data_IF_924987423893
#
_entry.id   IF_924987423893
#
_cell.length_a   1.000
_cell.length_b   1.000
_cell.length_c   1.000
_cell.angle_alpha   90.00
_cell.angle_beta   90.00
_cell.angle_gamma   90.00
#
_symmetry.space_group_name_H-M   'P 1'
#
loop_
_entity.id
_entity.type
_entity.pdbx_description
1 polymer ?
#
# COMPACT_ATOMS: atom_id res chain seq x y z
N UNK A 1 -35.36 58.48 -33.52
CA UNK A 1 -34.28 57.82 -33.91
C UNK A 1 -34.26 56.72 -32.38
N UNK A 2 -35.26 55.43 -33.14
CA UNK A 2 -35.46 54.81 -31.55
C UNK A 2 -34.84 53.41 -31.94
N UNK A 3 -34.32 53.04 -30.89
CA UNK A 3 -32.92 51.60 -31.05
C UNK A 3 -34.07 50.69 -31.39
N UNK A 4 -33.91 49.87 -31.99
CA UNK A 4 -34.59 48.55 -32.18
C UNK A 4 -34.64 47.60 -30.54
N UNK A 5 -35.51 47.48 -30.12
CA UNK A 5 -35.58 46.02 -29.34
C UNK A 5 -34.92 44.96 -29.99
N UNK A 6 -34.40 44.14 -28.94
CA UNK A 6 -33.87 42.99 -29.30
C UNK A 6 -34.49 42.20 -27.83
N UNK A 7 -35.62 41.84 -28.01
CA UNK A 7 -36.08 40.55 -27.16
C UNK A 7 -35.38 39.53 -27.87
N UNK A 8 -34.41 38.84 -26.59
CA UNK A 8 -33.78 38.00 -26.60
C UNK A 8 -34.63 36.80 -26.74
N UNK A 9 -35.02 35.34 -27.53
CA UNK A 9 -35.71 34.52 -27.52
C UNK A 9 -35.29 33.83 -26.22
N UNK A 10 -36.40 33.35 -24.53
CA UNK A 10 -36.07 32.68 -24.06
C UNK A 10 -35.77 31.16 -24.59
N UNK A 11 -34.14 30.83 -24.53
CA UNK A 11 -33.78 29.90 -24.65
C UNK A 11 -34.14 28.96 -23.60
N UNK A 12 -35.65 27.84 -23.50
CA UNK A 12 -35.60 27.32 -22.86
C UNK A 12 -34.30 25.89 -22.53
N UNK A 13 -33.21 26.66 -21.21
CA UNK A 13 -32.38 25.62 -20.28
C UNK A 13 -33.56 24.91 -20.03
N UNK A 14 -33.95 23.85 -20.20
CA UNK A 14 -34.67 22.53 -19.80
C UNK A 14 -34.24 22.05 -19.24
N UNK A 15 -34.04 21.95 -17.78
CA UNK A 15 -33.89 21.58 -16.54
C UNK A 15 -33.12 20.31 -17.13
N UNK A 16 -31.77 20.12 -17.21
CA UNK A 16 -31.26 18.94 -17.48
C UNK A 16 -30.56 18.63 -16.70
N UNK A 17 -31.35 18.66 -15.13
CA UNK A 17 -30.51 18.11 -13.88
C UNK A 17 -29.83 16.52 -14.38
N UNK A 18 -28.51 17.05 -14.90
CA UNK A 18 -27.28 16.14 -14.86
C UNK A 18 -28.25 15.16 -13.77
N UNK A 19 -28.42 13.49 -13.74
CA UNK A 19 -28.67 13.01 -12.80
C UNK A 19 -27.03 12.51 -12.13
N UNK A 20 -26.82 12.90 -11.20
CA UNK A 20 -25.69 12.94 -10.33
C UNK A 20 -26.01 11.70 -9.78
N UNK A 21 -25.61 10.66 -10.48
CA UNK A 21 -25.32 9.02 -10.61
C UNK A 21 -24.26 9.04 -9.36
N UNK A 22 -25.10 9.18 -7.98
CA UNK A 22 -24.41 8.81 -6.46
C UNK A 22 -24.31 7.30 -6.85
N UNK A 23 -23.47 6.38 -7.87
CA UNK A 23 -23.18 5.15 -7.52
C UNK A 23 -23.49 5.12 -6.22
N UNK A 24 -24.28 4.26 -5.50
CA UNK A 24 -23.82 3.83 -3.61
C UNK A 24 -22.36 3.67 -3.94
N UNK A 25 -21.39 4.08 -2.63
CA UNK A 25 -20.21 4.08 -2.56
C UNK A 25 -20.57 2.42 -1.70
N UNK A 26 -20.21 1.52 -2.47
CA UNK A 26 -19.97 0.31 -1.71
C UNK A 26 -19.24 -0.05 -1.09
N UNK A 27 -19.26 -0.02 0.54
CA UNK A 27 -18.39 -0.53 1.40
C UNK A 27 -17.85 -1.72 0.85
N UNK A 28 -17.05 -2.18 0.46
CA UNK A 28 -16.03 -3.17 0.34
C UNK A 28 -15.91 -3.86 1.76
N UNK A 29 -16.18 -5.40 1.03
CA UNK A 29 -16.63 -6.08 2.47
C UNK A 29 -15.09 -6.57 2.98
N UNK A 30 -14.75 -7.14 3.65
CA UNK A 30 -13.41 -7.79 4.82
C UNK A 30 -13.01 -9.19 3.39
N UNK A 31 -14.10 -9.55 3.63
CA UNK A 31 -14.03 -11.08 2.64
C UNK A 31 -13.71 -10.41 1.15
N UNK A 32 -13.66 -9.38 0.74
CA UNK A 32 -13.16 -8.85 -0.64
C UNK A 32 -11.76 -8.18 -0.56
N UNK A 33 -11.40 -8.00 0.69
CA UNK A 33 -10.25 -7.28 1.02
C UNK A 33 -9.42 -8.88 0.75
N UNK A 34 -9.83 -10.08 1.57
CA UNK A 34 -9.33 -11.18 1.15
C UNK A 34 -8.76 -11.48 0.56
N UNK A 35 -9.20 -11.64 -0.97
CA UNK A 35 -9.64 -11.95 -2.24
C UNK A 35 -8.80 -11.16 -2.98
N UNK A 36 -8.58 -10.05 -2.69
CA UNK A 36 -7.75 -8.97 -3.53
C UNK A 36 -6.46 -9.34 -2.85
N UNK A 37 -6.30 -9.66 -1.78
CA UNK A 37 -4.47 -9.79 -1.42
C UNK A 37 -4.01 -11.46 -1.58
N UNK A 38 -4.80 -12.42 -2.07
CA UNK A 38 -4.46 -13.54 -2.43
C UNK A 38 -3.32 -13.45 -3.52
N UNK A 39 -3.60 -13.14 -4.76
CA UNK A 39 -2.58 -13.27 -5.49
C UNK A 39 -1.19 -12.56 -5.01
N UNK A 40 -1.05 -11.51 -3.51
CA UNK A 40 0.05 -11.12 -3.40
C UNK A 40 0.60 -12.44 -2.91
N UNK A 41 -0.05 -13.10 -2.13
CA UNK A 41 0.00 -14.35 -1.06
C UNK A 41 1.24 -15.26 -1.79
N UNK A 42 0.50 -15.55 -2.89
CA UNK A 42 0.86 -16.29 -3.67
C UNK A 42 2.75 -16.01 -3.93
N UNK A 43 2.67 -14.88 -4.49
CA UNK A 43 3.57 -13.87 -4.70
C UNK A 43 5.03 -14.06 -3.98
N UNK A 44 4.82 -14.33 -2.70
CA UNK A 44 5.84 -14.57 -1.45
C UNK A 44 6.48 -16.29 -1.60
N UNK A 45 6.15 -17.32 -2.40
CA UNK A 45 6.40 -18.52 -2.25
C UNK A 45 7.42 -18.25 -2.63
N UNK A 46 7.97 -17.78 -4.16
CA UNK A 46 9.28 -18.04 -4.84
C UNK A 46 10.32 -17.49 -4.08
N UNK A 47 9.77 -15.88 -3.43
CA UNK A 47 10.61 -15.16 -2.81
C UNK A 47 11.21 -15.81 -1.38
N UNK A 48 10.32 -16.27 -0.68
CA UNK A 48 10.68 -17.20 0.61
C UNK A 48 11.64 -18.57 0.10
N UNK A 49 11.49 -19.26 -0.77
CA UNK A 49 12.40 -19.86 -0.83
C UNK A 49 13.94 -19.59 -1.30
N UNK A 50 13.70 -18.36 -2.64
CA UNK A 50 14.77 -17.63 -2.69
C UNK A 50 16.02 -17.21 -1.38
N UNK A 51 15.35 -16.75 -0.65
CA UNK A 51 15.75 -16.21 0.93
C UNK A 51 16.27 -17.60 2.09
N UNK A 52 15.46 -18.56 1.57
CA UNK A 52 15.73 -19.40 2.74
C UNK A 52 16.80 -20.08 2.13
N UNK A 53 17.17 -20.34 0.27
CA UNK A 53 18.29 -21.14 -0.38
C UNK A 53 19.19 -20.25 0.00
N UNK A 54 19.15 -18.46 -0.47
CA UNK A 54 20.25 -17.90 -0.07
C UNK A 54 20.88 -17.57 1.33
N UNK A 55 20.35 -17.65 2.40
CA UNK A 55 20.77 -17.23 4.06
C UNK A 55 21.71 -19.35 4.18
N UNK A 56 21.52 -20.05 3.49
CA UNK A 56 22.11 -21.12 4.11
C UNK A 56 23.38 -21.32 3.20
N UNK A 57 23.50 -20.21 2.00
CA UNK A 57 24.99 -20.04 1.18
C UNK A 57 25.89 -19.20 1.79
N UNK A 58 25.27 -18.76 2.87
CA UNK A 58 26.15 -17.53 3.49
C UNK A 58 26.32 -18.05 4.90
N UNK A 59 25.88 -19.42 5.37
CA UNK A 59 26.30 -20.03 6.52
C UNK A 59 25.40 -19.98 7.74
N UNK A 60 24.17 -19.31 7.74
CA UNK A 60 23.42 -19.13 8.64
C UNK A 60 22.38 -20.34 8.94
N UNK A 61 22.55 -20.91 9.74
CA UNK A 61 20.99 -21.59 10.28
C UNK A 61 19.56 -21.83 9.50
N UNK A 62 18.98 -22.77 9.85
CA UNK A 62 18.00 -22.75 9.18
C UNK A 62 17.12 -21.68 10.29
N UNK A 63 17.18 -22.08 11.75
CA UNK A 63 16.62 -21.36 12.84
C UNK A 63 17.10 -19.75 12.72
N UNK A 64 18.27 -19.35 12.30
CA UNK A 64 18.59 -17.79 12.09
C UNK A 64 17.63 -17.25 10.99
N UNK A 65 17.74 -18.04 9.88
CA UNK A 65 16.66 -17.52 8.46
C UNK A 65 15.42 -17.36 8.96
N UNK A 66 15.28 -18.65 9.75
CA UNK A 66 13.20 -18.27 10.38
C UNK A 66 13.10 -17.02 11.15
N UNK A 67 14.38 -16.44 11.88
CA UNK A 67 14.18 -15.70 12.93
C UNK A 67 14.36 -14.46 11.87
N UNK A 68 14.83 -14.02 11.20
CA UNK A 68 14.98 -12.57 10.06
C UNK A 68 13.53 -12.66 9.48
N UNK A 69 13.04 -14.15 9.19
CA UNK A 69 11.88 -13.65 8.71
C UNK A 69 10.64 -13.12 9.36
N UNK A 70 10.77 -13.72 10.90
CA UNK A 70 9.51 -13.50 11.77
C UNK A 70 9.84 -11.66 12.05
N UNK A 71 11.19 -11.05 12.22
CA UNK A 71 11.20 -10.07 12.48
C UNK A 71 10.75 -9.10 11.55
N UNK A 72 11.72 -9.21 10.03
CA UNK A 72 12.01 -8.79 8.83
C UNK A 72 10.41 -8.88 7.86
N UNK A 73 9.66 -8.30 7.99
CA UNK A 73 8.37 -8.65 7.06
C UNK A 73 9.25 -8.07 5.45
N UNK A 74 10.10 -7.17 5.54
CA UNK A 74 10.11 -6.66 3.82
C UNK A 74 11.38 -7.84 3.39
N UNK A 75 10.89 -8.40 2.27
CA UNK A 75 11.71 -9.34 1.42
C UNK A 75 12.96 -9.01 1.33
N UNK A 76 13.31 -7.84 0.47
CA UNK A 76 14.43 -7.01 0.21
C UNK A 76 15.56 -6.98 1.31
N UNK A 77 15.11 -6.31 2.46
CA UNK A 77 15.40 -6.02 3.61
C UNK A 77 15.86 -7.76 4.54
N UNK A 78 15.51 -8.96 4.02
CA UNK A 78 15.81 -9.86 4.47
C UNK A 78 17.03 -10.00 3.80
N UNK A 79 17.15 -10.19 2.33
CA UNK A 79 18.52 -10.65 1.60
C UNK A 79 19.53 -9.46 2.15
N UNK A 80 19.48 -8.34 2.14
CA UNK A 80 20.58 -7.08 2.84
C UNK A 80 20.89 -7.15 3.91
N UNK A 81 20.37 -7.53 4.78
CA UNK A 81 20.94 -7.57 6.27
C UNK A 81 21.42 -8.96 6.37
N UNK A 82 21.08 -9.88 5.56
CA UNK A 82 22.06 -11.19 5.72
C UNK A 82 23.12 -11.16 5.26
N UNK A 83 22.82 -10.48 3.64
CA UNK A 83 24.44 -9.71 3.09
C UNK A 83 25.22 -8.88 4.22
N UNK A 84 24.77 -8.42 4.93
CA UNK A 84 25.70 -7.44 5.64
C UNK A 84 26.44 -8.06 6.66
N UNK A 85 25.57 -8.98 7.06
CA UNK A 85 25.85 -9.71 8.34
C UNK A 85 27.23 -10.62 8.07
N UNK A 86 26.76 -11.40 6.99
CA UNK A 86 28.07 -12.35 6.23
C UNK A 86 28.97 -11.42 5.51
N UNK A 87 29.15 -10.46 5.46
CA UNK A 87 30.32 -9.74 5.45
C UNK A 87 31.17 -9.03 6.58
N UNK A 88 30.40 -9.44 7.95
CA UNK A 88 31.17 -8.97 8.87
C UNK A 88 30.61 -7.89 9.17
N UNK A 89 29.67 -7.07 9.03
CA UNK A 89 28.95 -5.75 9.08
C UNK A 89 28.57 -6.29 10.72
N UNK A 90 28.78 -4.94 11.67
CA UNK A 90 27.66 -5.53 12.76
C UNK A 90 26.24 -5.35 12.75
N UNK A 91 25.79 -5.88 13.59
CA UNK A 91 24.08 -6.15 13.45
C UNK A 91 23.69 -4.85 13.66
N UNK A 92 24.23 -3.47 14.83
CA UNK A 92 23.28 -2.41 14.81
C UNK A 92 23.66 -1.64 13.67
N UNK A 93 24.68 -2.16 12.78
CA UNK A 93 24.94 -1.03 11.42
C UNK A 93 24.22 -1.78 10.31
N UNK A 94 23.56 -3.09 10.12
CA UNK A 94 22.78 -3.54 9.41
C UNK A 94 21.65 -3.78 9.43
N UNK A 95 21.34 -3.39 10.75
CA UNK A 95 20.04 -3.32 11.02
C UNK A 95 19.36 -1.33 10.98
N UNK A 96 20.57 -0.67 10.75
CA UNK A 96 20.55 1.07 10.58
C UNK A 96 20.16 1.01 9.72
N UNK A 97 21.30 0.24 8.51
CA UNK A 97 20.70 0.44 6.92
C UNK A 97 19.16 -0.49 6.51
N UNK A 98 19.13 -1.11 6.89
CA UNK A 98 17.87 -1.91 6.61
C UNK A 98 16.67 -0.68 7.10
N UNK A 99 16.62 0.09 8.37
CA UNK A 99 15.78 1.01 8.65
C UNK A 99 15.62 2.06 7.54
N UNK A 100 17.04 2.45 7.24
CA UNK A 100 17.06 3.83 6.52
C UNK A 100 16.67 3.43 4.93
N UNK A 101 16.67 1.94 4.59
CA UNK A 101 16.44 1.85 3.22
C UNK A 101 14.99 1.64 3.63
N UNK A 102 13.88 1.22 4.22
CA UNK A 102 12.94 1.24 4.12
C UNK A 102 12.02 2.08 5.45
N UNK A 103 12.73 3.26 5.51
CA UNK A 103 11.67 4.54 5.50
C UNK A 103 11.03 5.06 4.70
N UNK A 104 10.50 4.27 3.75
CA UNK A 104 9.51 4.19 2.25
C UNK A 104 8.40 4.14 3.22
N UNK A 105 8.32 3.27 3.96
CA UNK A 105 7.30 2.76 4.95
C UNK A 105 6.14 3.79 5.57
N UNK A 106 7.51 4.75 6.60
CA UNK A 106 6.35 6.21 7.31
C UNK A 106 5.70 6.99 6.16
N UNK A 107 6.33 6.83 5.20
CA UNK A 107 5.78 7.72 3.86
C UNK A 107 4.02 7.19 3.66
N UNK A 108 4.20 6.20 3.60
CA UNK A 108 2.66 5.33 3.27
C UNK A 108 1.30 5.95 3.78
N UNK A 109 1.62 6.12 5.49
CA UNK A 109 0.70 6.37 6.51
C UNK A 109 -0.20 8.09 5.76
N UNK A 110 1.07 8.61 5.31
CA UNK A 110 0.25 9.99 5.35
C UNK A 110 -0.39 10.22 3.75
N UNK A 111 0.33 9.70 2.63
CA UNK A 111 0.09 9.18 1.23
C UNK A 111 -1.25 8.73 1.18
N UNK A 112 -1.86 7.45 1.97
CA UNK A 112 -3.01 7.15 2.07
C UNK A 112 -4.00 8.11 3.03
N UNK A 113 -3.41 8.29 4.04
CA UNK A 113 -4.78 9.37 4.57
C UNK A 113 -5.03 10.57 3.85
N UNK A 114 -4.71 11.15 2.52
CA UNK A 114 -5.25 11.83 1.72
C UNK A 114 -5.80 11.67 0.96
N UNK A 115 -5.60 9.94 0.50
CA UNK A 115 -6.80 9.48 -0.35
C UNK A 115 -8.22 8.73 0.32
N UNK A 116 -8.24 8.94 1.44
CA UNK A 116 -9.05 8.22 2.16
C UNK A 116 -10.21 8.96 2.90
N UNK A 117 -11.24 9.39 2.10
CA UNK A 117 -12.24 10.44 2.70
C UNK A 117 -12.87 10.24 4.10
N UNK A 118 -13.06 9.24 4.54
CA UNK A 118 -13.67 8.47 5.59
C UNK A 118 -13.15 8.44 6.74
N UNK A 119 -13.49 9.15 7.85
CA UNK A 119 -13.02 9.25 9.19
C UNK A 119 -12.73 7.98 9.72
N UNK A 120 -11.73 7.62 10.19
CA UNK A 120 -11.36 6.25 10.45
C UNK A 120 -11.42 6.31 11.98
N UNK A 121 -11.65 5.63 13.15
CA UNK A 121 -10.92 5.11 14.44
C UNK A 121 -9.62 5.12 14.62
N UNK A 122 -8.91 5.72 15.84
CA UNK A 122 -7.63 5.78 15.63
C UNK A 122 -7.30 4.17 15.52
N UNK A 123 -7.90 3.92 16.48
CA UNK A 123 -7.38 2.16 17.13
C UNK A 123 -7.61 1.11 15.68
N UNK A 124 -8.21 1.40 14.88
CA UNK A 124 -8.43 0.72 13.79
C UNK A 124 -7.46 1.44 12.31
N UNK A 125 -6.93 2.65 12.29
CA UNK A 125 -6.02 2.90 11.12
C UNK A 125 -4.70 2.79 11.84
N UNK A 126 -4.37 2.20 13.92
CA UNK A 126 -3.37 1.89 13.91
C UNK A 126 -3.01 0.63 13.61
N UNK A 127 -3.90 -0.86 13.48
CA UNK A 127 -3.96 -2.15 13.30
C UNK A 127 -3.92 -2.18 11.73
N UNK A 128 -4.58 -1.50 10.81
CA UNK A 128 -4.46 -1.13 9.33
C UNK A 128 -3.24 -0.87 8.79
N UNK A 129 -2.14 0.26 9.56
CA UNK A 129 -1.01 1.04 9.62
C UNK A 129 0.18 -0.07 9.62
N UNK A 130 -0.32 -1.04 10.89
CA UNK A 130 0.78 -1.99 11.25
C UNK A 130 0.77 -3.37 10.07
N UNK A 131 0.15 -3.42 9.05
CA UNK A 131 -0.46 -4.18 7.75
C UNK A 131 -0.17 -4.05 7.21
N UNK A 132 0.28 -2.71 6.75
CA UNK A 132 0.47 -2.20 5.48
C UNK A 132 1.95 -2.20 4.76
N UNK A 133 2.53 -3.11 3.87
CA UNK A 133 3.26 -3.48 2.83
C UNK A 133 3.30 -2.10 1.68
N UNK A 134 4.06 -2.78 0.58
CA UNK A 134 4.15 -2.14 -0.06
C UNK A 134 3.67 -2.62 -1.50
N UNK A 135 3.20 -3.57 -1.53
CA UNK A 135 2.14 -4.44 -2.17
C UNK A 135 0.54 -4.44 -1.83
N UNK A 136 0.21 -4.17 -0.17
CA UNK A 136 -1.03 -3.79 0.20
C UNK A 136 -1.30 -1.96 -0.36
N UNK A 137 -0.07 -0.93 0.10
CA UNK A 137 -0.44 0.11 -0.29
C UNK A 137 -0.55 0.61 -1.75
N UNK A 138 0.32 -0.62 -2.42
CA UNK A 138 0.03 -0.20 -4.02
C UNK A 138 -1.58 -1.03 -4.48
N UNK A 139 -1.91 -1.84 -4.15
CA UNK A 139 -2.86 -2.35 -4.21
C UNK A 139 -4.28 -1.24 -3.64
N UNK A 140 -4.05 -0.75 -2.36
CA UNK A 140 -5.20 0.17 -1.46
C UNK A 140 -5.35 1.30 -2.66
N UNK A 141 -3.92 2.00 -2.98
CA UNK A 141 -4.22 3.44 -4.03
C UNK A 141 -4.94 2.78 -5.08
N UNK A 142 -4.59 1.78 -5.99
CA UNK A 142 -5.05 1.51 -7.27
C UNK A 142 -6.37 1.47 -7.03
N UNK A 143 -6.97 0.76 -5.99
CA UNK A 143 -8.33 0.73 -5.48
C UNK A 143 -8.97 2.21 -5.33
N UNK A 144 -8.39 3.42 -4.86
CA UNK A 144 -8.72 4.35 -4.33
C UNK A 144 -8.73 5.11 -5.41
N UNK A 145 -8.21 5.03 -6.53
CA UNK A 145 -7.94 5.97 -7.97
C UNK A 145 -8.96 5.15 -8.95
N UNK A 146 -9.30 3.92 -8.86
CA UNK A 146 -10.93 3.66 -10.02
C UNK A 146 -11.75 3.95 -9.37
N UNK A 147 -11.94 4.39 -8.22
CA UNK A 147 -13.29 4.53 -7.01
C UNK A 147 -12.97 6.33 -7.17
#
# INVERSE_FOLDING_TARGET
MQTPDRSVPDILISDTSIPESSLPYKASSFKEGIFDSFPIAIGYIPISFAFGLSTGKLGFTPLEARFFSCIIYAGASQFVITALLSAGMSLWASALTVMAMDIRHILYGPALRYRIKQTLSEKKTMIWAFGLTDEGFAAATMKLIKD
#
